data_IF_000582282409
#
_entry.id   IF_000582282409
#
_cell.length_a   1.000
_cell.length_b   1.000
_cell.length_c   1.000
_cell.angle_alpha   90.00
_cell.angle_beta   90.00
_cell.angle_gamma   90.00
#
_symmetry.space_group_name_H-M   'P 1'
#
loop_
_entity.id
_entity.type
_entity.pdbx_description
1 polymer ?
#
# COMPACT_ATOMS: atom_id res chain seq x y z
N UNK A 1 -53.09 32.12 -5.36
CA UNK A 1 -52.90 32.17 -4.16
C UNK A 1 -51.98 30.71 -4.29
N UNK A 2 -52.38 29.63 -4.76
CA UNK A 2 -51.59 28.67 -4.79
C UNK A 2 -50.59 28.92 -5.76
N UNK A 3 -50.35 29.28 -6.67
CA UNK A 3 -48.91 29.56 -8.18
C UNK A 3 -48.49 30.64 -7.40
N UNK A 4 -48.78 31.80 -6.56
CA UNK A 4 -47.98 32.61 -5.79
C UNK A 4 -46.93 31.98 -4.46
N UNK A 5 -47.73 31.11 -4.11
CA UNK A 5 -46.71 29.86 -3.10
C UNK A 5 -45.76 29.14 -3.68
N UNK A 6 -46.50 28.56 -4.47
CA UNK A 6 -45.49 27.69 -5.69
C UNK A 6 -44.34 28.48 -6.24
N UNK A 7 -44.51 29.84 -6.95
CA UNK A 7 -42.92 30.24 -7.27
C UNK A 7 -42.22 31.00 -6.44
N UNK A 8 -42.81 31.26 -4.64
CA UNK A 8 -41.95 31.59 -3.73
C UNK A 8 -41.29 30.31 -3.44
N UNK A 9 -41.57 29.19 -3.45
CA UNK A 9 -40.74 27.81 -3.11
C UNK A 9 -39.94 27.87 -3.97
N UNK A 10 -40.21 27.99 -5.03
CA UNK A 10 -39.20 27.99 -5.86
C UNK A 10 -37.74 28.76 -5.76
N UNK A 11 -38.11 30.30 -5.82
CA UNK A 11 -37.40 31.20 -5.24
C UNK A 11 -36.59 30.71 -4.24
N UNK A 12 -36.72 30.38 -3.01
CA UNK A 12 -36.29 29.47 -2.05
C UNK A 12 -35.37 28.83 -2.24
N UNK A 13 -36.56 27.96 -3.18
CA UNK A 13 -34.73 26.18 -3.98
C UNK A 13 -33.82 27.17 -4.49
N UNK A 14 -33.89 28.16 -5.20
CA UNK A 14 -33.02 28.77 -5.78
C UNK A 14 -32.37 29.43 -5.38
N UNK A 15 -32.26 30.63 -4.23
CA UNK A 15 -31.51 31.01 -3.42
C UNK A 15 -30.52 29.82 -2.81
N UNK A 16 -31.22 28.53 -1.66
CA UNK A 16 -30.67 27.38 -1.10
C UNK A 16 -29.89 26.86 -1.65
N UNK A 17 -30.15 26.14 -3.32
CA UNK A 17 -28.85 26.08 -4.35
C UNK A 17 -27.61 26.76 -4.16
N UNK A 18 -27.63 28.01 -4.38
CA UNK A 18 -26.62 28.79 -4.40
C UNK A 18 -25.36 28.19 -3.64
N UNK A 19 -25.87 27.72 -2.28
CA UNK A 19 -24.79 27.10 -1.08
C UNK A 19 -24.61 25.92 -1.63
N UNK A 20 -24.98 25.40 -2.63
CA UNK A 20 -24.47 24.00 -3.24
C UNK A 20 -23.55 24.15 -4.32
N UNK A 21 -21.99 23.85 -3.92
CA UNK A 21 -21.30 23.44 -4.47
C UNK A 21 -21.51 23.38 -6.75
N UNK A 22 -20.52 23.54 -7.52
CA UNK A 22 -20.68 23.51 -9.02
C UNK A 22 -19.67 22.38 -9.07
N UNK A 23 -20.33 21.12 -9.84
CA UNK A 23 -18.75 20.08 -10.59
C UNK A 23 -18.91 21.03 -11.76
N UNK A 24 -17.36 20.64 -12.25
CA UNK A 24 -17.47 21.17 -13.13
C UNK A 24 -15.84 20.54 -13.84
N UNK A 25 -15.27 20.18 -15.24
CA UNK A 25 -14.05 19.48 -15.74
C UNK A 25 -13.08 19.74 -14.78
N UNK A 26 -12.98 20.91 -14.30
CA UNK A 26 -11.48 21.15 -13.86
C UNK A 26 -11.92 20.94 -11.65
N UNK A 27 -12.96 21.76 -11.66
CA UNK A 27 -13.19 21.38 -9.99
C UNK A 27 -14.66 20.56 -9.75
N UNK A 28 -14.10 19.54 -9.67
CA UNK A 28 -14.80 18.47 -9.41
C UNK A 28 -15.27 17.58 -7.74
N UNK A 29 -15.38 18.18 -6.77
CA UNK A 29 -15.36 17.87 -5.37
C UNK A 29 -16.55 16.78 -5.68
N UNK A 30 -16.74 15.76 -5.59
CA UNK A 30 -18.11 14.56 -5.72
C UNK A 30 -18.72 14.74 -4.70
N UNK A 31 -17.79 14.36 -3.83
CA UNK A 31 -18.15 13.76 -2.07
C UNK A 31 -18.86 14.95 -1.34
N UNK A 32 -18.30 16.13 -1.28
CA UNK A 32 -18.95 17.35 -0.82
C UNK A 32 -20.06 17.52 -1.92
N UNK A 33 -20.09 17.78 -3.02
CA UNK A 33 -21.83 17.92 -3.75
C UNK A 33 -22.57 16.71 -3.34
N UNK A 34 -22.32 15.80 -3.02
CA UNK A 34 -22.95 14.62 -2.49
C UNK A 34 -23.50 14.84 -1.16
N UNK A 35 -22.61 15.53 -0.36
CA UNK A 35 -23.39 15.77 0.94
C UNK A 35 -24.27 16.92 1.23
N UNK A 36 -24.02 17.53 0.16
CA UNK A 36 -24.58 18.93 0.12
C UNK A 36 -26.03 18.52 -0.15
N UNK A 37 -26.12 17.90 -1.00
CA UNK A 37 -27.53 17.35 -2.22
C UNK A 37 -28.30 16.96 -1.12
N UNK A 38 -27.97 15.53 -0.44
CA UNK A 38 -28.38 14.85 0.32
C UNK A 38 -28.97 15.55 1.89
N UNK A 39 -28.19 16.43 2.27
CA UNK A 39 -28.85 17.40 3.44
C UNK A 39 -29.85 18.58 2.60
N UNK A 40 -29.95 19.08 1.38
CA UNK A 40 -30.13 20.06 0.66
C UNK A 40 -31.80 19.02 0.73
N UNK A 41 -31.78 17.91 0.51
CA UNK A 41 -32.99 16.81 -0.29
C UNK A 41 -33.90 16.70 1.29
N UNK A 42 -33.32 16.79 2.63
CA UNK A 42 -34.11 16.31 3.25
C UNK A 42 -34.72 17.27 4.08
N UNK A 43 -33.85 18.84 3.44
CA UNK A 43 -34.75 19.93 4.26
C UNK A 43 -35.69 20.28 3.19
N UNK A 44 -35.92 20.24 1.76
CA UNK A 44 -36.70 20.42 0.55
C UNK A 44 -37.72 19.41 0.61
N UNK A 45 -38.01 18.69 0.85
CA UNK A 45 -38.46 17.41 1.14
C UNK A 45 -39.18 16.60 -0.61
N UNK A 46 -38.09 16.74 -1.04
CA UNK A 46 -38.52 16.37 -3.08
C UNK A 46 -39.51 15.06 -3.02
N UNK A 47 -41.03 15.45 -3.48
CA UNK A 47 -41.61 14.54 -3.38
C UNK A 47 -41.49 13.36 -4.94
N UNK A 48 -40.67 14.13 -6.20
CA UNK A 48 -40.98 13.90 -7.56
C UNK A 48 -39.72 13.77 -7.62
N UNK A 49 -38.77 12.60 -8.26
CA UNK A 49 -38.17 12.05 -8.81
C UNK A 49 -37.21 13.07 -9.82
N UNK A 50 -37.92 13.66 -10.55
CA UNK A 50 -37.38 14.30 -11.81
C UNK A 50 -37.15 15.73 -11.32
N UNK A 51 -37.86 16.25 -10.35
CA UNK A 51 -37.88 17.82 -10.04
C UNK A 51 -36.47 17.76 -9.60
N UNK A 52 -35.73 16.44 -8.55
CA UNK A 52 -34.50 16.53 -7.85
C UNK A 52 -33.49 16.53 -8.73
N UNK A 53 -33.56 15.40 -9.96
CA UNK A 53 -32.99 15.50 -10.77
C UNK A 53 -32.19 16.50 -11.52
N UNK A 54 -33.02 17.25 -11.88
CA UNK A 54 -33.40 18.82 -12.45
C UNK A 54 -32.19 19.50 -12.20
N UNK A 55 -32.61 19.58 -10.34
CA UNK A 55 -31.76 20.69 -9.77
C UNK A 55 -29.92 19.93 -9.18
N UNK A 56 -29.95 18.64 -9.34
CA UNK A 56 -28.97 18.22 -9.25
C UNK A 56 -27.87 18.50 -10.57
N UNK A 57 -29.08 18.54 -11.72
CA UNK A 57 -28.41 18.85 -12.88
C UNK A 57 -27.68 20.29 -12.94
N UNK A 58 -28.60 21.08 -12.73
CA UNK A 58 -28.15 22.42 -12.52
C UNK A 58 -26.74 22.49 -11.99
N UNK A 59 -26.38 21.85 -10.83
CA UNK A 59 -25.10 21.96 -10.15
C UNK A 59 -24.09 21.24 -10.96
N UNK A 60 -24.11 20.38 -11.93
CA UNK A 60 -23.35 19.63 -12.63
C UNK A 60 -22.89 20.40 -14.01
N UNK A 61 -21.44 20.46 -14.36
CA UNK A 61 -21.36 21.18 -15.72
C UNK A 61 -20.75 20.40 -16.63
N UNK A 62 -20.04 20.71 -17.86
CA UNK A 62 -19.27 19.36 -18.46
C UNK A 62 -19.69 18.27 -18.88
N UNK A 63 -18.48 16.84 -19.31
CA UNK A 63 -18.28 15.93 -18.92
C UNK A 63 -19.55 15.10 -17.99
N UNK A 64 -19.77 15.65 -17.17
CA UNK A 64 -20.17 14.92 -15.87
C UNK A 64 -21.98 14.99 -16.10
N UNK A 65 -22.35 16.30 -16.35
CA UNK A 65 -23.71 16.86 -16.64
C UNK A 65 -24.21 15.73 -18.13
N UNK A 66 -23.77 15.52 -18.89
CA UNK A 66 -23.31 14.71 -20.39
C UNK A 66 -23.91 13.54 -19.60
N UNK A 67 -22.96 12.85 -19.04
CA UNK A 67 -23.13 11.19 -18.54
C UNK A 67 -24.21 10.91 -17.42
N UNK A 68 -24.46 12.26 -16.79
CA UNK A 68 -25.80 11.99 -16.05
C UNK A 68 -27.02 12.05 -16.82
N UNK A 69 -27.22 12.54 -17.68
CA UNK A 69 -28.17 12.64 -18.55
C UNK A 69 -28.81 11.36 -19.26
N UNK A 70 -26.97 10.95 -19.65
CA UNK A 70 -27.13 9.28 -20.49
C UNK A 70 -28.16 8.55 -19.40
N UNK A 71 -27.73 8.50 -18.19
CA UNK A 71 -28.64 7.29 -17.15
C UNK A 71 -29.49 7.86 -17.72
N UNK A 72 -30.78 8.33 -17.99
CA UNK A 72 -31.71 8.50 -18.01
C UNK A 72 -32.49 7.47 -18.42
N UNK A 73 -32.89 6.68 -18.50
CA UNK A 73 -33.72 5.57 -19.09
C UNK A 73 -35.17 4.97 -19.35
N UNK A 74 -35.66 4.63 -20.09
CA UNK A 74 -37.47 4.64 -20.51
C UNK A 74 -37.95 2.97 -19.89
N UNK A 75 -38.66 3.11 -19.27
CA UNK A 75 -38.84 2.06 -18.46
C UNK A 75 -39.62 1.29 -19.30
N UNK A 76 -40.54 -0.12 -19.18
CA UNK A 76 -41.26 -1.28 -20.29
C UNK A 76 -42.78 -0.28 -20.25
N UNK A 77 -43.43 0.62 -19.20
CA UNK A 77 -44.19 1.32 -19.68
C UNK A 77 -44.17 3.01 -20.70
N UNK A 78 -42.49 2.82 -21.42
CA UNK A 78 -42.31 4.33 -21.74
C UNK A 78 -42.47 5.53 -21.06
N UNK A 79 -42.27 5.39 -19.82
CA UNK A 79 -42.10 6.77 -18.38
C UNK A 79 -40.83 6.16 -18.90
N UNK A 80 -40.16 8.02 -18.03
CA UNK A 80 -38.91 7.91 -17.93
C UNK A 80 -38.38 7.80 -16.10
N UNK A 81 -37.35 6.77 -16.25
CA UNK A 81 -36.67 6.36 -14.76
C UNK A 81 -35.31 7.28 -14.88
N UNK A 82 -35.65 8.59 -13.78
CA UNK A 82 -34.21 9.05 -13.61
C UNK A 82 -33.10 9.02 -12.77
N UNK A 83 -31.94 8.65 -12.74
CA UNK A 83 -31.14 8.26 -11.65
C UNK A 83 -31.27 8.42 -10.11
N UNK A 84 -31.00 7.59 -9.50
CA UNK A 84 -31.19 8.28 -8.08
C UNK A 84 -29.91 9.10 -7.40
N UNK A 85 -29.33 9.63 -6.35
CA UNK A 85 -28.48 10.57 -6.19
C UNK A 85 -27.22 9.87 -5.58
N UNK A 86 -27.12 8.90 -5.20
CA UNK A 86 -26.02 7.62 -5.52
C UNK A 86 -25.82 7.21 -6.91
N UNK A 87 -26.38 6.72 -7.67
CA UNK A 87 -26.30 6.26 -8.58
C UNK A 87 -25.15 7.73 -9.43
N UNK A 88 -25.78 8.97 -9.92
CA UNK A 88 -25.32 10.30 -10.12
C UNK A 88 -23.85 10.29 -9.50
N UNK A 89 -23.81 10.11 -8.12
CA UNK A 89 -22.39 10.55 -7.38
C UNK A 89 -21.69 9.32 -8.01
N UNK A 90 -22.26 7.97 -8.39
CA UNK A 90 -21.18 6.91 -9.09
C UNK A 90 -20.71 7.27 -10.36
N UNK A 91 -21.86 7.45 -11.39
CA UNK A 91 -21.81 8.60 -12.43
C UNK A 91 -20.58 9.53 -12.73
N UNK A 92 -20.39 10.32 -11.36
CA UNK A 92 -19.19 11.62 -11.64
C UNK A 92 -17.96 11.42 -10.91
N UNK A 93 -17.85 10.50 -10.01
CA UNK A 93 -16.75 9.56 -9.46
C UNK A 93 -15.81 8.84 -10.53
N UNK A 94 -16.69 8.18 -11.61
CA UNK A 94 -16.67 7.53 -12.81
C UNK A 94 -15.61 8.62 -13.77
N UNK A 95 -16.44 9.62 -14.19
CA UNK A 95 -15.99 10.63 -15.44
C UNK A 95 -15.15 11.17 -15.14
N UNK A 96 -14.65 11.31 -13.63
CA UNK A 96 -13.53 12.53 -13.52
C UNK A 96 -12.34 11.30 -12.80
N UNK A 97 -12.77 10.01 -13.22
CA UNK A 97 -11.57 8.89 -12.68
C UNK A 97 -10.91 9.20 -11.42
N UNK A 98 -11.99 10.16 -10.64
CA UNK A 98 -11.90 9.81 -9.15
C UNK A 98 -12.05 8.69 -8.26
N UNK A 99 -12.12 7.62 -8.75
CA UNK A 99 -11.86 6.20 -8.94
C UNK A 99 -10.64 5.73 -9.67
N UNK A 100 -9.69 5.70 -9.04
CA UNK A 100 -9.03 4.99 -9.53
C UNK A 100 -8.88 3.58 -10.27
N UNK A 101 -8.82 3.71 -11.54
CA UNK A 101 -8.75 2.12 -12.43
C UNK A 101 -8.37 1.10 -11.89
N UNK A 102 -9.25 0.23 -11.06
CA UNK A 102 -8.77 -1.15 -10.24
C UNK A 102 -7.60 -1.76 -10.89
N UNK A 103 -7.62 -1.60 -12.31
CA UNK A 103 -6.19 -2.57 -12.96
C UNK A 103 -4.97 -1.51 -12.90
N UNK A 104 -5.24 0.06 -12.46
CA UNK A 104 -3.92 0.98 -12.54
C UNK A 104 -3.58 0.30 -10.76
N UNK A 105 -4.34 0.29 -9.98
CA UNK A 105 -4.30 -0.26 -8.45
C UNK A 105 -3.60 -1.51 -8.69
N UNK A 106 -3.83 -2.35 -9.02
CA UNK A 106 -3.67 -4.30 -9.41
C UNK A 106 -1.71 -3.68 -9.62
N UNK A 107 -1.74 -2.78 -11.14
CA UNK A 107 -0.47 -3.02 -11.48
C UNK A 107 0.58 -1.90 -10.45
N UNK A 108 -0.24 -1.09 -9.90
CA UNK A 108 0.74 -0.51 -8.51
C UNK A 108 0.99 -0.91 -7.88
N UNK A 109 0.28 -1.78 -7.54
CA UNK A 109 0.73 -2.72 -6.25
C UNK A 109 1.25 -3.99 -6.35
N UNK A 110 1.29 -4.65 -7.65
CA UNK A 110 2.42 -5.66 -8.21
C UNK A 110 3.98 -5.06 -8.61
N UNK A 111 3.88 -3.88 -8.44
CA UNK A 111 4.82 -2.91 -9.26
C UNK A 111 5.80 -2.75 -8.08
N UNK A 112 4.99 -2.30 -6.78
CA UNK A 112 6.09 -1.95 -5.49
C UNK A 112 7.48 -2.36 -5.67
N UNK A 113 7.87 -2.53 -4.42
CA UNK A 113 9.12 -2.32 -4.60
C UNK A 113 9.56 -1.62 -3.19
N UNK A 114 10.14 -2.01 -1.74
CA UNK A 114 10.81 -1.64 -0.94
C UNK A 114 11.83 -1.79 -1.65
N UNK A 115 13.24 -0.59 -0.70
CA UNK A 115 14.37 -0.47 -1.21
C UNK A 115 14.81 -0.85 0.16
N UNK A 116 15.93 -1.33 0.25
CA UNK A 116 16.55 -2.09 1.85
C UNK A 116 16.81 -1.23 2.84
N UNK A 117 17.02 0.06 2.92
CA UNK A 117 17.09 0.94 3.64
C UNK A 117 15.84 1.46 4.36
N UNK A 118 14.39 1.18 3.53
CA UNK A 118 13.31 1.63 3.82
C UNK A 118 12.57 1.02 4.85
N UNK A 119 11.36 2.09 5.59
CA UNK A 119 11.02 1.75 6.76
C UNK A 119 9.89 0.53 6.23
N UNK A 120 9.46 -0.50 7.02
CA UNK A 120 8.38 -1.40 6.75
C UNK A 120 7.60 -1.57 6.82
N UNK A 121 7.07 -0.23 8.20
CA UNK A 121 6.18 -0.19 8.72
C UNK A 121 5.17 1.23 7.98
N UNK A 122 6.09 1.92 7.44
CA UNK A 122 5.36 3.02 6.17
C UNK A 122 5.11 2.68 4.73
N UNK A 123 6.17 1.50 4.44
CA UNK A 123 5.93 0.78 3.10
C UNK A 123 4.43 -0.14 3.16
N UNK A 124 4.13 -0.70 4.33
CA UNK A 124 3.17 -1.79 4.75
C UNK A 124 1.87 -0.42 4.89
N UNK A 125 2.02 0.89 5.47
CA UNK A 125 0.89 1.84 5.27
C UNK A 125 0.38 2.08 4.29
N UNK A 126 1.37 2.57 2.96
CA UNK A 126 1.60 2.52 1.85
C UNK A 126 0.59 1.41 0.92
N UNK A 127 1.11 0.34 1.10
CA UNK A 127 1.13 -0.84 0.22
C UNK A 127 -0.93 -1.10 0.77
N UNK A 128 -1.40 -1.04 1.89
CA UNK A 128 -2.76 -1.29 3.04
C UNK A 128 -3.30 -0.43 2.84
N UNK A 129 -2.86 0.79 2.47
CA UNK A 129 -3.90 2.07 1.65
C UNK A 129 -4.29 1.66 0.20
N UNK A 130 -3.18 1.13 -0.49
CA UNK A 130 -4.00 1.16 -2.28
C UNK A 130 -5.21 -0.40 -2.26
N UNK A 131 -4.42 -0.90 -1.31
CA UNK A 131 -5.09 -2.52 -1.25
C UNK A 131 -6.21 -2.35 -0.72
N UNK A 132 -6.63 -1.36 0.15
CA UNK A 132 -8.03 -0.73 1.05
C UNK A 132 -8.68 -0.76 -0.65
N UNK A 133 -8.36 0.43 -1.38
CA UNK A 133 -9.40 0.80 -2.18
C UNK A 133 -10.03 -0.25 -3.54
N UNK A 134 -9.10 -1.15 -3.34
CA UNK A 134 -9.71 -2.24 -4.06
C UNK A 134 -11.00 -3.23 -3.53
N UNK A 135 -12.24 -3.33 -4.53
CA UNK A 135 -13.33 -4.12 -3.96
C UNK A 135 -13.10 -5.32 -3.85
N UNK A 136 -13.83 -6.30 -3.08
CA UNK A 136 -13.05 -7.78 -2.82
C UNK A 136 -12.55 -8.48 -4.00
N UNK A 137 -13.67 -8.33 -5.01
CA UNK A 137 -13.51 -9.10 -6.66
C UNK A 137 -12.39 -8.50 -6.95
N UNK A 138 -11.72 -7.74 -7.25
CA UNK A 138 -10.33 -7.30 -7.05
C UNK A 138 -9.01 -7.40 -6.13
N UNK A 139 -9.55 -7.24 -4.65
CA UNK A 139 -8.57 -8.48 -4.31
C UNK A 139 -8.03 -9.90 -4.62
N UNK A 140 -8.67 -10.84 -4.51
CA UNK A 140 -8.42 -11.82 -5.47
C UNK A 140 -7.32 -12.43 -6.50
N UNK A 141 -7.21 -10.87 -6.95
CA UNK A 141 -6.03 -11.09 -8.06
C UNK A 141 -5.03 -10.59 -8.02
N UNK A 142 -4.13 -10.23 -6.39
CA UNK A 142 -3.37 -9.93 -5.60
C UNK A 142 -3.26 -11.70 -4.91
N UNK A 143 -2.41 -11.85 -4.48
CA UNK A 143 -1.32 -13.41 -4.12
C UNK A 143 -0.25 -12.90 -3.31
N UNK A 144 -0.21 -13.47 -2.46
CA UNK A 144 1.27 -13.15 -0.97
C UNK A 144 2.09 -13.28 -1.82
N UNK A 145 2.75 -13.75 -2.89
CA UNK A 145 3.50 -13.52 -3.59
C UNK A 145 4.05 -12.30 -4.37
N UNK A 146 2.97 -11.38 -4.49
CA UNK A 146 3.10 -10.15 -5.38
C UNK A 146 3.31 -9.27 -3.88
N UNK A 147 3.02 -9.42 -2.65
CA UNK A 147 3.59 -9.12 -1.74
C UNK A 147 5.09 -9.16 -1.23
N UNK A 148 5.13 -10.63 -1.24
CA UNK A 148 6.48 -11.13 -1.26
C UNK A 148 7.88 -10.38 -2.29
N UNK A 149 7.17 -10.27 -3.32
CA UNK A 149 8.10 -9.33 -4.49
C UNK A 149 7.68 -8.45 -4.14
N UNK A 150 7.17 -6.96 -3.66
CA UNK A 150 6.88 -6.12 -2.90
C UNK A 150 8.39 -5.92 -2.24
N UNK A 151 8.61 -6.82 -1.23
CA UNK A 151 9.29 -6.74 0.13
C UNK A 151 10.67 -7.53 -0.64
N UNK A 152 11.14 -7.98 -1.47
CA UNK A 152 12.20 -9.14 -2.14
C UNK A 152 13.80 -8.03 -1.55
N UNK A 153 13.43 -6.86 -1.55
CA UNK A 153 15.21 -6.25 -1.42
C UNK A 153 15.19 -5.97 0.27
N UNK A 154 14.29 -6.64 1.26
CA UNK A 154 14.30 -6.92 2.63
C UNK A 154 14.55 -8.09 3.06
N UNK A 155 15.79 -8.68 2.24
CA UNK A 155 16.27 -10.15 1.80
C UNK A 155 15.81 -11.17 3.41
N UNK A 156 16.42 -10.96 4.68
CA UNK A 156 16.23 -11.47 6.10
C UNK A 156 14.51 -11.50 6.50
N UNK A 157 14.16 -10.21 6.12
CA UNK A 157 12.49 -10.60 6.42
C UNK A 157 11.81 -11.34 5.38
N UNK A 158 11.84 -10.98 4.18
CA UNK A 158 11.34 -12.05 2.68
C UNK A 158 11.65 -13.59 3.18
N UNK A 159 13.21 -13.93 3.53
CA UNK A 159 13.22 -15.03 3.38
C UNK A 159 12.63 -15.94 4.73
N UNK A 160 12.15 -15.21 6.03
CA UNK A 160 11.55 -15.11 7.11
C UNK A 160 9.85 -15.75 6.38
N UNK A 161 9.22 -14.84 6.12
CA UNK A 161 7.83 -15.20 6.22
C UNK A 161 7.81 -16.28 4.27
N UNK A 162 8.79 -16.41 3.66
CA UNK A 162 8.55 -17.14 2.43
C UNK A 162 8.75 -18.74 3.31
N UNK A 163 9.51 -19.05 4.43
CA UNK A 163 9.55 -20.40 4.58
C UNK A 163 8.41 -20.47 5.63
N UNK A 164 7.68 -19.26 6.28
CA UNK A 164 5.99 -19.71 7.10
C UNK A 164 5.04 -20.00 5.43
N UNK A 165 5.31 -19.31 4.59
CA UNK A 165 4.22 -19.34 3.43
C UNK A 165 4.58 -21.02 2.69
N UNK A 166 5.44 -21.61 2.95
CA UNK A 166 5.78 -22.79 2.39
C UNK A 166 4.93 -24.04 3.14
N UNK A 167 4.93 -23.66 4.45
CA UNK A 167 3.58 -24.79 5.07
C UNK A 167 2.12 -24.54 5.06
N UNK A 168 2.22 -23.01 5.32
CA UNK A 168 0.79 -22.27 5.16
C UNK A 168 0.45 -21.65 3.97
N UNK A 169 -0.86 -21.79 3.56
CA UNK A 169 -1.14 -20.53 2.95
C UNK A 169 -1.64 -19.32 3.60
N UNK A 170 -0.86 -18.36 3.81
CA UNK A 170 -1.30 -17.40 4.63
C UNK A 170 -1.68 -16.05 3.72
N UNK A 171 -2.66 -15.37 3.96
CA UNK A 171 -3.44 -14.05 3.29
C UNK A 171 -2.11 -12.75 3.25
N UNK A 172 -2.49 -12.08 2.51
CA UNK A 172 -1.90 -10.73 2.08
C UNK A 172 -1.63 -9.67 3.82
N UNK A 173 -2.59 -9.70 4.72
CA UNK A 173 -2.75 -9.28 6.21
C UNK A 173 -1.73 -9.66 6.64
N UNK A 174 -1.57 -11.06 6.84
CA UNK A 174 -0.85 -12.07 7.65
C UNK A 174 0.54 -11.80 7.29
N UNK A 175 0.75 -11.91 6.02
CA UNK A 175 2.39 -11.56 5.05
C UNK A 175 2.50 -9.63 5.75
N UNK A 176 1.69 -8.93 5.81
CA UNK A 176 2.47 -7.90 6.37
C UNK A 176 2.83 -7.72 7.91
N UNK A 177 1.39 -8.41 8.16
CA UNK A 177 1.97 -8.39 10.07
C UNK A 177 3.49 -9.17 10.48
N UNK A 178 3.63 -10.28 9.72
CA UNK A 178 4.71 -10.96 9.83
C UNK A 178 5.96 -10.37 9.44
N UNK A 179 6.04 -9.62 8.17
CA UNK A 179 7.24 -8.41 7.96
C UNK A 179 7.11 -7.70 9.13
N UNK A 180 6.58 -6.97 9.65
CA UNK A 180 6.60 -5.85 10.91
C UNK A 180 7.01 -6.70 11.23
N UNK A 181 6.91 -7.98 12.27
CA UNK A 181 7.38 -8.48 13.47
C UNK A 181 9.12 -8.64 12.81
N UNK A 182 8.59 -9.19 12.00
CA UNK A 182 10.20 -9.84 11.48
C UNK A 182 11.60 -8.69 11.72
N UNK A 183 11.22 -7.43 10.82
CA UNK A 183 12.01 -6.42 10.84
C UNK A 183 12.10 -5.41 11.93
N UNK A 184 11.51 -5.73 12.98
CA UNK A 184 11.58 -5.32 14.87
C UNK A 184 12.48 -6.21 15.21
N UNK A 185 12.22 -7.86 14.93
CA UNK A 185 13.26 -8.72 15.57
C UNK A 185 14.57 -8.61 15.32
N UNK A 186 14.65 -8.62 14.06
CA UNK A 186 16.14 -8.17 13.10
C UNK A 186 16.76 -7.04 13.84
N UNK A 187 16.31 -5.94 14.54
CA UNK A 187 16.53 -4.83 14.71
C UNK A 187 17.08 -4.81 16.35
N UNK A 188 15.94 -5.69 16.73
CA UNK A 188 16.82 -6.26 18.27
C UNK A 188 17.66 -7.28 18.24
N UNK A 189 17.57 -8.01 17.57
CA UNK A 189 18.83 -9.03 17.37
C UNK A 189 19.94 -8.35 17.29
N UNK A 190 20.00 -7.52 15.99
CA UNK A 190 21.00 -6.47 15.83
C UNK A 190 21.72 -5.45 17.16
N UNK A 191 20.81 -5.11 18.26
CA UNK A 191 21.27 -4.41 19.24
C UNK A 191 21.95 -5.40 20.88
N UNK A 192 21.38 -6.72 20.36
CA UNK A 192 21.62 -7.74 21.55
C UNK A 192 23.39 -8.12 21.27
N UNK A 193 23.20 -8.39 20.23
CA UNK A 193 24.75 -8.68 19.22
C UNK A 193 25.99 -7.22 19.20
N UNK A 194 25.40 -6.18 19.14
CA UNK A 194 25.94 -5.07 19.46
C UNK A 194 26.51 -5.00 21.00
N UNK A 195 25.85 -4.94 21.64
CA UNK A 195 25.62 -5.39 22.99
C UNK A 195 26.80 -6.25 24.12
N UNK A 196 26.88 -7.31 23.57
CA UNK A 196 27.25 -8.05 23.48
C UNK A 196 29.09 -8.35 23.25
N UNK A 197 29.43 -7.52 22.05
CA UNK A 197 30.97 -7.24 21.73
C UNK A 197 31.20 -6.12 22.30
N UNK A 198 30.36 -5.36 23.54
CA UNK A 198 31.48 -4.16 24.24
C UNK A 198 32.26 -4.70 25.74
N UNK A 199 32.10 -6.08 26.06
CA UNK A 199 32.81 -6.48 27.42
C UNK A 199 34.11 -7.82 27.24
N UNK A 200 34.77 -7.15 26.20
CA UNK A 200 35.85 -8.28 26.08
C UNK A 200 37.39 -7.23 26.26
N UNK A 201 37.54 -6.70 27.70
CA UNK A 201 38.88 -6.15 28.34
C UNK A 201 38.58 -6.77 29.69
N UNK A 202 39.09 -8.10 29.81
CA UNK A 202 40.20 -8.42 30.45
C UNK A 202 40.36 -9.97 29.91
N UNK A 203 41.65 -9.89 28.86
CA UNK A 203 42.57 -10.73 28.53
C UNK A 203 43.87 -10.72 30.04
N UNK A 204 42.94 -11.48 31.48
CA UNK A 204 44.15 -12.21 32.40
C UNK A 204 45.32 -13.12 31.62
N UNK A 205 46.29 -12.48 31.37
CA UNK A 205 47.27 -12.97 30.96
C UNK A 205 47.42 -14.49 31.99
N UNK A 206 46.70 -15.77 32.02
CA UNK A 206 47.69 -16.64 32.92
C UNK A 206 48.14 -17.22 32.28
N UNK A 207 49.36 -17.13 32.39
CA UNK A 207 50.73 -18.24 31.94
C UNK A 207 50.83 -19.41 33.14
N UNK A 208 50.50 -20.05 32.42
CA UNK A 208 50.32 -21.94 33.36
C UNK A 208 50.88 -22.88 32.15
N UNK A 209 52.40 -22.85 32.08
CA UNK A 209 53.23 -23.81 31.36
C UNK A 209 52.75 -25.13 32.82
N UNK A 210 52.21 -26.28 32.48
CA UNK A 210 52.55 -27.40 32.66
C UNK A 210 52.32 -28.74 31.69
N UNK A 211 53.09 -28.39 30.99
CA UNK A 211 53.35 -29.94 29.78
C UNK A 211 54.36 -30.86 30.85
N UNK A 212 53.03 -32.00 31.21
CA UNK A 212 53.90 -33.30 31.52
C UNK A 212 52.72 -34.31 30.34
N UNK A 213 53.71 -34.46 29.90
CA UNK A 213 53.87 -36.22 28.97
C UNK A 213 53.99 -37.19 30.01
N UNK A 214 53.46 -38.48 30.26
CA UNK A 214 54.09 -39.52 30.07
C UNK A 214 54.59 -40.44 28.63
N UNK A 215 55.57 -40.29 28.50
CA UNK A 215 56.19 -41.24 27.69
C UNK A 215 55.69 -42.76 27.08
N UNK A 216 55.25 -43.02 26.02
CA UNK A 216 55.52 -44.50 25.34
C UNK A 216 55.72 -43.91 23.42
N UNK A 217 56.96 -44.18 23.21
CA UNK A 217 56.97 -44.54 21.96
C UNK A 217 58.52 -44.50 21.32
N UNK A 218 59.00 -45.81 21.35
CA UNK A 218 59.85 -46.28 20.15
C UNK A 218 61.00 -45.36 19.63
N UNK A 219 62.56 -45.70 19.35
CA UNK A 219 63.62 -45.16 18.71
C UNK A 219 63.25 -45.82 17.72
N UNK A 220 63.58 -45.43 16.56
CA UNK A 220 65.12 -45.46 15.48
C UNK A 220 65.37 -44.53 14.88
N UNK A 221 66.22 -44.17 14.63
CA UNK A 221 67.12 -42.79 13.93
C UNK A 221 67.16 -43.07 11.88
N UNK A 222 67.27 -41.70 12.13
CA UNK A 222 68.06 -41.62 10.71
C UNK A 222 68.01 -39.76 10.17
N UNK A 223 69.15 -38.73 10.33
CA UNK A 223 69.73 -38.10 9.92
C UNK A 223 68.64 -37.33 9.07
N UNK A 224 68.89 -35.26 9.76
CA UNK A 224 70.14 -34.54 9.28
C UNK A 224 70.33 -33.51 8.47
N UNK A 225 69.52 -32.44 8.05
CA UNK A 225 70.78 -31.44 8.16
C UNK A 225 69.81 -30.44 7.45
N UNK A 226 69.67 -29.61 8.63
CA UNK A 226 69.89 -27.75 8.30
C UNK A 226 69.66 -27.41 6.64
N UNK A 227 69.18 -25.78 6.53
CA UNK A 227 70.21 -24.54 6.26
C UNK A 227 68.71 -23.72 5.34
N UNK A 228 68.17 -22.90 5.63
CA UNK A 228 68.80 -21.46 5.98
C UNK A 228 68.69 -21.03 4.46
N UNK A 229 67.97 -19.49 4.77
CA UNK A 229 67.57 -18.01 4.24
C UNK A 229 67.25 -17.91 2.65
N UNK A 230 66.23 -16.83 2.58
CA UNK A 230 66.57 -15.89 1.65
C UNK A 230 65.24 -15.93 0.59
N UNK A 231 64.50 -15.16 0.64
CA UNK A 231 63.71 -13.86 0.02
C UNK A 231 64.50 -13.95 -0.98
N UNK A 232 63.70 -13.47 -2.38
CA UNK A 232 64.11 -12.73 -3.85
C UNK A 232 62.91 -12.63 -4.45
N UNK A 233 62.99 -10.74 -4.54
CA UNK A 233 61.92 -10.41 -5.74
C UNK A 233 61.38 -10.66 -7.05
N UNK A 234 60.32 -10.45 -7.43
CA UNK A 234 60.06 -9.42 -8.47
C UNK A 234 60.87 -9.62 -9.95
N UNK A 235 59.79 -10.19 -11.19
CA UNK A 235 60.42 -9.63 -12.30
C UNK A 235 59.51 -10.33 -13.66
N UNK A 236 58.54 -10.26 -13.90
CA UNK A 236 58.66 -10.12 -15.67
C UNK A 236 57.75 -9.02 -16.15
N UNK A 237 58.14 -8.24 -17.05
CA UNK A 237 56.93 -7.42 -17.98
C UNK A 237 57.50 -8.51 -19.13
N UNK A 238 56.63 -7.89 -20.17
CA UNK A 238 56.67 -8.33 -21.63
C UNK A 238 55.93 -9.53 -22.32
N UNK A 239 54.77 -9.18 -23.16
CA UNK A 239 55.02 -9.03 -24.35
C UNK A 239 53.87 -7.80 -24.76
#
# INVERSE_FOLDING_TARGET
MQEFNDNMIRQYRLMSLQGIITINDKDHNVEEWYNQFVVWNRVQGFKQPRNYFDWCLMKVQGEGAKNITAAVKINCLGEQEFPSLEEMKEILLKTYKMKRNPEDIINELKSMKINKNDDIIKFNQKYTELYNKLDDKFKLRLFTSDYLDAIINKVSVWRNIKLETKNKDITIEEALEAAEFYDKLEVELRIKTQNNNGFSKNKINKNTNFNKNPKFNNNNNINNSNNNHNNYNNYNNLN
#
